data_IF_211895525026
#
_entry.id   IF_211895525026
#
_cell.length_a   1.000
_cell.length_b   1.000
_cell.length_c   1.000
_cell.angle_alpha   90.00
_cell.angle_beta   90.00
_cell.angle_gamma   90.00
#
_symmetry.space_group_name_H-M   'P 1'
#
loop_
_entity.id
_entity.type
_entity.pdbx_description
1 polymer ?
#
# COMPACT_ATOMS: atom_id res chain seq x y z
N UNK A 1 3.70 -81.97 12.95
CA UNK A 1 4.09 -80.72 13.05
C UNK A 1 4.84 -79.79 11.66
N UNK A 2 4.19 -79.22 10.80
CA UNK A 2 4.36 -78.92 9.53
C UNK A 2 5.82 -77.75 9.75
N UNK A 3 6.68 -78.10 9.11
CA UNK A 3 8.09 -77.14 9.02
C UNK A 3 7.97 -75.41 8.80
N UNK A 4 8.52 -74.72 9.00
CA UNK A 4 8.53 -73.62 8.94
C UNK A 4 8.96 -73.20 7.37
N UNK A 5 8.25 -72.15 6.66
CA UNK A 5 8.55 -72.05 5.16
C UNK A 5 9.54 -70.76 5.30
N UNK A 6 10.80 -71.33 5.31
CA UNK A 6 12.03 -70.68 5.05
C UNK A 6 11.51 -69.12 3.58
N UNK A 7 10.67 -67.79 4.11
CA UNK A 7 10.59 -67.13 2.67
C UNK A 7 11.68 -66.45 2.54
N UNK A 8 12.02 -66.74 1.08
CA UNK A 8 13.49 -66.75 0.59
C UNK A 8 13.22 -65.21 0.12
N UNK A 9 14.48 -64.61 1.22
CA UNK A 9 14.98 -63.09 1.44
C UNK A 9 15.35 -62.47 -0.03
N UNK A 10 14.80 -61.72 -0.74
CA UNK A 10 14.80 -61.19 -2.42
C UNK A 10 16.06 -60.13 -1.91
N UNK A 11 17.48 -60.53 -2.68
CA UNK A 11 18.65 -59.83 -2.68
C UNK A 11 18.54 -59.11 -3.31
N UNK A 12 17.68 -58.38 -4.38
CA UNK A 12 17.54 -57.55 -5.40
C UNK A 12 16.86 -56.19 -4.35
N UNK A 13 16.50 -56.67 -3.28
CA UNK A 13 15.52 -55.23 -2.39
C UNK A 13 16.49 -54.85 -1.38
N UNK A 14 17.51 -55.73 -1.27
CA UNK A 14 18.95 -55.52 0.02
C UNK A 14 19.88 -54.55 -1.11
N UNK A 15 19.98 -54.47 -1.98
CA UNK A 15 21.18 -53.60 -2.90
C UNK A 15 20.51 -52.35 -3.53
N UNK A 16 19.17 -52.24 -3.73
CA UNK A 16 18.36 -50.73 -3.54
C UNK A 16 19.33 -49.79 -2.44
N UNK A 17 20.15 -48.77 -3.33
CA UNK A 17 20.87 -48.07 -2.70
C UNK A 17 19.47 -47.15 -2.05
N UNK A 18 19.16 -46.57 -0.84
CA UNK A 18 18.14 -45.96 -0.19
C UNK A 18 18.06 -44.68 -0.73
N UNK A 19 19.65 -44.13 -1.18
CA UNK A 19 19.61 -42.84 -1.62
C UNK A 19 20.59 -43.36 -2.52
N UNK A 20 19.95 -42.05 -3.74
CA UNK A 20 21.13 -42.23 -4.78
C UNK A 20 21.61 -40.92 -5.12
N UNK A 21 23.28 -40.90 -5.37
CA UNK A 21 23.80 -40.06 -5.56
C UNK A 21 23.55 -39.64 -7.37
N UNK A 22 23.51 -38.03 -7.05
CA UNK A 22 23.46 -37.04 -8.35
C UNK A 22 24.36 -37.15 -9.08
N UNK A 23 24.56 -37.52 -10.60
CA UNK A 23 25.42 -37.21 -11.14
C UNK A 23 26.24 -35.71 -11.20
N UNK A 24 27.40 -35.92 -11.56
CA UNK A 24 28.31 -34.01 -11.47
C UNK A 24 27.70 -34.11 -12.93
N UNK A 25 27.10 -32.60 -13.43
CA UNK A 25 27.28 -32.27 -14.94
C UNK A 25 28.06 -31.12 -14.88
N UNK A 26 29.11 -31.43 -16.25
CA UNK A 26 30.22 -30.38 -16.35
C UNK A 26 29.48 -28.70 -16.66
N UNK A 27 29.69 -28.10 -15.75
CA UNK A 27 29.25 -26.39 -16.07
C UNK A 27 28.15 -26.19 -15.24
N UNK A 28 27.64 -26.97 -14.09
CA UNK A 28 26.45 -26.69 -13.22
C UNK A 28 26.82 -26.88 -11.63
N UNK A 29 26.50 -25.39 -10.90
CA UNK A 29 26.96 -26.19 -9.71
C UNK A 29 25.88 -27.23 -9.35
N UNK A 30 26.32 -27.93 -8.01
CA UNK A 30 25.70 -29.66 -7.58
C UNK A 30 24.54 -28.84 -6.38
N UNK A 31 23.78 -28.36 -6.26
CA UNK A 31 23.29 -28.74 -4.79
C UNK A 31 23.43 -29.49 -3.80
N UNK A 32 23.57 -28.64 -2.60
CA UNK A 32 23.70 -29.59 -1.15
C UNK A 32 22.30 -30.63 -0.48
N UNK A 33 22.90 -31.32 -0.52
CA UNK A 33 20.98 -32.33 -0.25
C UNK A 33 20.56 -32.48 0.91
N UNK A 34 21.21 -31.40 1.87
CA UNK A 34 19.92 -31.69 3.10
C UNK A 34 20.36 -29.52 3.78
N UNK A 35 20.53 -28.88 2.46
CA UNK A 35 20.56 -27.50 2.94
C UNK A 35 18.63 -27.00 3.13
N UNK A 36 19.04 -26.74 4.02
CA UNK A 36 17.83 -25.74 4.12
C UNK A 36 17.61 -24.44 3.85
N UNK A 37 17.03 -23.82 3.09
CA UNK A 37 16.54 -22.93 2.46
C UNK A 37 15.47 -22.04 3.59
N UNK A 38 16.76 -20.50 3.54
CA UNK A 38 16.39 -19.72 5.29
C UNK A 38 15.92 -18.34 3.83
N UNK A 39 15.92 -18.26 2.56
CA UNK A 39 15.42 -17.00 1.55
C UNK A 39 13.67 -17.14 1.81
N UNK A 40 13.57 -16.39 2.79
CA UNK A 40 11.96 -15.58 3.17
C UNK A 40 12.71 -13.91 2.17
N UNK A 41 11.20 -14.13 1.50
CA UNK A 41 10.25 -12.63 0.90
C UNK A 41 9.45 -12.29 1.59
N UNK A 42 9.33 -11.00 2.19
CA UNK A 42 8.19 -10.62 3.03
C UNK A 42 8.43 -9.02 2.34
N UNK A 43 6.55 -8.88 1.91
CA UNK A 43 6.55 -7.65 1.27
C UNK A 43 5.49 -6.51 2.56
N UNK A 44 5.85 -5.62 2.82
CA UNK A 44 5.40 -4.90 3.45
C UNK A 44 4.11 -4.16 3.29
N UNK A 45 3.06 -4.19 3.96
CA UNK A 45 1.59 -3.29 3.68
C UNK A 45 1.81 -1.54 4.12
N UNK A 46 1.49 -1.44 3.22
CA UNK A 46 1.44 0.61 2.88
C UNK A 46 -0.12 1.00 2.90
N UNK A 47 0.05 1.62 4.23
CA UNK A 47 -1.70 1.92 4.49
C UNK A 47 -1.47 4.11 3.96
N UNK A 48 -2.24 4.42 3.49
CA UNK A 48 -2.63 5.38 3.30
C UNK A 48 -2.70 6.33 4.43
N UNK A 49 -1.99 7.36 4.79
CA UNK A 49 -2.40 7.90 6.03
C UNK A 49 -4.00 8.59 5.92
N UNK A 50 -4.72 8.69 7.41
CA UNK A 50 -5.92 9.59 7.15
C UNK A 50 -5.61 10.56 8.11
N UNK A 51 -6.07 11.57 7.28
CA UNK A 51 -5.96 13.33 7.67
C UNK A 51 -6.76 13.18 9.40
N UNK A 52 -6.61 12.02 10.20
CA UNK A 52 -7.72 12.36 11.54
C UNK A 52 -6.75 13.02 12.19
N UNK A 53 -5.77 13.23 12.50
CA UNK A 53 -4.52 13.13 13.84
C UNK A 53 -4.46 15.05 13.65
N UNK A 54 -4.73 15.57 12.69
CA UNK A 54 -5.01 16.83 12.24
C UNK A 54 -5.64 17.65 13.21
N UNK A 55 -7.37 16.70 12.80
CA UNK A 55 -8.35 17.30 13.37
C UNK A 55 -8.27 17.63 15.29
N UNK A 56 -7.41 16.50 15.38
CA UNK A 56 -7.20 16.17 17.10
C UNK A 56 -6.24 17.30 17.62
N UNK A 57 -5.15 17.87 17.33
CA UNK A 57 -4.52 18.61 17.76
C UNK A 57 -4.34 19.85 16.93
N UNK A 58 -5.53 20.29 16.70
CA UNK A 58 -6.30 21.00 16.34
C UNK A 58 -7.47 21.57 17.60
N UNK A 59 -7.61 20.58 18.21
CA UNK A 59 -8.92 20.63 18.81
C UNK A 59 -8.36 21.41 20.81
N UNK A 60 -6.97 21.22 21.22
CA UNK A 60 -6.57 21.72 22.39
C UNK A 60 -7.08 23.25 22.83
N UNK A 61 -7.09 24.13 21.86
CA UNK A 61 -6.89 25.41 21.96
C UNK A 61 -8.38 26.58 21.50
N UNK A 62 -9.30 25.57 20.37
CA UNK A 62 -10.53 26.42 20.59
C UNK A 62 -11.77 25.35 20.59
N UNK A 63 -12.31 25.47 21.44
CA UNK A 63 -13.82 25.32 22.21
C UNK A 63 -14.82 26.15 22.09
N UNK A 64 -14.30 26.84 20.91
CA UNK A 64 -15.13 28.25 21.02
C UNK A 64 -14.90 28.20 19.43
N UNK A 65 -15.99 28.03 18.46
CA UNK A 65 -17.15 27.86 17.17
C UNK A 65 -16.30 27.21 16.14
N UNK A 66 -17.23 26.33 16.34
CA UNK A 66 -17.20 25.30 14.72
C UNK A 66 -16.34 25.27 13.49
N UNK A 67 -14.79 25.45 14.24
CA UNK A 67 -14.04 25.39 12.95
C UNK A 67 -13.14 24.64 12.36
N UNK A 68 -13.77 23.53 11.95
CA UNK A 68 -13.14 22.59 11.40
C UNK A 68 -12.51 22.55 10.39
N UNK A 69 -11.45 23.69 10.49
CA UNK A 69 -10.81 24.00 9.11
C UNK A 69 -9.16 24.47 9.95
N UNK A 70 -8.38 23.29 9.78
CA UNK A 70 -7.31 23.58 9.13
C UNK A 70 -6.72 22.51 7.74
N UNK A 71 -7.52 22.97 7.04
CA UNK A 71 -7.84 21.98 5.88
C UNK A 71 -6.64 22.68 4.78
N UNK A 72 -5.34 22.20 4.90
CA UNK A 72 -4.58 22.39 4.16
C UNK A 72 -5.02 22.76 2.31
N UNK A 73 -4.55 23.70 2.08
CA UNK A 73 -5.23 24.39 0.66
C UNK A 73 -5.27 23.65 -0.22
N UNK A 74 -4.16 22.65 -0.34
CA UNK A 74 -4.09 21.34 -1.66
C UNK A 74 -4.90 20.68 -1.41
N UNK A 75 -5.55 20.43 -0.11
CA UNK A 75 -6.57 19.20 0.37
C UNK A 75 -7.88 20.09 -0.14
N UNK A 76 -8.24 21.33 0.02
CA UNK A 76 -9.67 21.84 -0.75
C UNK A 76 -9.57 22.06 -2.42
N UNK A 77 -8.47 22.47 -2.76
CA UNK A 77 -8.19 22.43 -4.24
C UNK A 77 -8.22 21.20 -4.94
N UNK A 78 -7.92 19.99 -4.37
CA UNK A 78 -8.31 18.96 -4.86
C UNK A 78 -9.72 18.53 -4.64
N UNK A 79 -10.14 19.18 -3.77
CA UNK A 79 -11.96 19.25 -3.44
C UNK A 79 -12.73 19.45 -4.59
N UNK A 80 -12.15 20.71 -5.18
CA UNK A 80 -12.84 21.64 -6.34
C UNK A 80 -13.56 20.40 -7.61
N UNK A 81 -12.52 19.97 -7.89
CA UNK A 81 -12.83 18.66 -9.11
C UNK A 81 -13.34 17.20 -8.62
N UNK A 82 -13.93 17.41 -7.43
CA UNK A 82 -14.80 16.19 -7.06
C UNK A 82 -16.41 16.16 -7.75
N UNK A 83 -16.50 14.56 -7.65
CA UNK A 83 -17.52 14.62 -9.06
C UNK A 83 -19.17 15.19 -8.34
N UNK A 84 -19.20 14.55 -6.52
CA UNK A 84 -20.04 15.29 -6.06
C UNK A 84 -20.35 16.82 -6.37
N UNK A 85 -21.57 17.85 -6.65
CA UNK A 85 -21.27 19.21 -6.67
C UNK A 85 -21.44 19.47 -5.58
N UNK A 86 -22.17 19.19 -4.38
CA UNK A 86 -22.26 19.74 -2.67
C UNK A 86 -20.86 20.03 -2.74
N UNK A 87 -19.73 19.22 -2.81
CA UNK A 87 -18.61 19.24 -2.68
C UNK A 87 -17.23 20.41 -3.15
N UNK A 88 -17.43 19.84 -4.42
CA UNK A 88 -17.47 20.93 -5.18
C UNK A 88 -17.49 22.55 -4.51
N UNK A 89 -18.78 22.91 -4.10
CA UNK A 89 -19.36 23.94 -4.29
C UNK A 89 -19.13 24.75 -2.56
N UNK A 90 -18.73 23.57 -1.78
CA UNK A 90 -18.20 24.24 -0.48
C UNK A 90 -16.63 24.18 -0.54
N UNK A 91 -16.38 23.07 -1.20
CA UNK A 91 -14.82 23.89 -1.97
C UNK A 91 -14.58 24.58 -2.08
N UNK A 92 -16.02 25.29 -3.54
CA UNK A 92 -15.75 26.98 -3.83
C UNK A 92 -15.69 27.99 -2.51
N UNK A 93 -16.39 27.41 -2.30
CA UNK A 93 -16.81 28.71 -0.62
C UNK A 93 -15.53 28.55 0.05
N UNK A 94 -14.94 27.64 0.83
CA UNK A 94 -13.49 27.30 1.20
C UNK A 94 -12.45 27.89 0.97
N UNK A 95 -11.98 27.76 -0.75
CA UNK A 95 -11.10 28.46 -1.53
C UNK A 95 -10.87 29.91 -1.35
N UNK A 96 -12.33 30.40 -1.36
CA UNK A 96 -13.01 32.10 -1.35
C UNK A 96 -12.34 31.89 0.18
N UNK A 97 -12.89 31.65 1.37
CA UNK A 97 -12.32 32.07 2.76
C UNK A 97 -11.25 32.13 3.09
N UNK A 98 -10.51 31.00 2.27
CA UNK A 98 -8.88 30.70 3.01
C UNK A 98 -8.36 31.79 2.52
N UNK A 99 -8.42 32.70 1.25
CA UNK A 99 -7.56 33.47 0.12
C UNK A 99 -8.11 35.09 1.16
N UNK A 100 -9.14 35.01 1.31
CA UNK A 100 -9.48 36.35 2.53
C UNK A 100 -8.82 36.81 3.24
N UNK A 101 -8.56 35.83 4.10
CA UNK A 101 -7.26 35.96 5.38
C UNK A 101 -5.41 35.78 4.78
N UNK A 102 -5.45 35.22 3.77
CA UNK A 102 -4.07 35.15 3.00
C UNK A 102 -3.53 35.18 1.84
N UNK A 103 -3.62 36.44 1.34
CA UNK A 103 -3.23 36.54 0.00
C UNK A 103 -2.50 36.51 -0.31
N UNK A 104 -0.86 36.50 0.24
CA UNK A 104 0.37 36.50 -0.06
C UNK A 104 0.35 34.65 -0.65
N UNK A 105 -0.26 34.23 -0.24
CA UNK A 105 -0.44 32.49 -1.28
C UNK A 105 -1.35 32.69 -2.00
N UNK A 106 -1.89 33.17 -2.74
CA UNK A 106 -2.51 33.53 -3.40
C UNK A 106 -2.05 32.65 -5.28
N UNK A 107 -0.59 33.73 -5.27
CA UNK A 107 0.00 33.72 -6.06
C UNK A 107 0.46 32.40 -6.23
N UNK A 108 0.94 31.65 -5.37
CA UNK A 108 1.45 30.41 -5.26
C UNK A 108 0.40 29.06 -5.54
N UNK A 109 -0.37 29.49 -5.59
CA UNK A 109 -1.74 28.59 -5.63
C UNK A 109 -2.30 28.49 -7.33
N UNK A 110 -2.41 29.79 -7.56
CA UNK A 110 -2.69 30.78 -8.51
C UNK A 110 -3.38 29.01 -9.61
N UNK A 111 -2.11 28.74 -10.05
CA UNK A 111 -2.07 27.69 -11.53
C UNK A 111 -2.52 26.69 -10.70
N UNK A 112 -2.41 25.89 -10.10
CA UNK A 112 -3.37 24.96 -9.38
C UNK A 112 -4.71 25.06 -9.26
N UNK A 113 -5.87 26.56 -8.57
CA UNK A 113 -6.91 26.67 -8.69
C UNK A 113 -7.04 26.76 -10.29
N UNK A 114 -6.48 27.50 -10.92
CA UNK A 114 -7.75 27.64 -12.03
C UNK A 114 -7.64 26.18 -13.33
N UNK A 115 -6.57 25.41 -13.63
CA UNK A 115 -6.26 24.21 -14.02
C UNK A 115 -7.57 23.72 -13.24
N UNK A 116 -8.31 23.74 -12.07
CA UNK A 116 -9.15 22.32 -11.76
C UNK A 116 -10.50 23.35 -12.00
N UNK A 117 -10.42 24.63 -12.12
CA UNK A 117 -11.67 25.37 -12.01
C UNK A 117 -12.43 25.08 -13.75
N UNK A 118 -11.32 25.28 -14.26
CA UNK A 118 -11.62 25.30 -15.81
C UNK A 118 -12.60 24.14 -16.35
N UNK A 119 -12.37 22.98 -15.63
CA UNK A 119 -13.21 22.14 -16.11
C UNK A 119 -14.80 21.86 -15.43
N UNK A 120 -15.04 22.78 -14.36
CA UNK A 120 -16.52 23.20 -13.00
C UNK A 120 -17.39 24.22 -14.13
N UNK A 121 -16.63 24.89 -14.79
CA UNK A 121 -17.28 25.98 -16.01
C UNK A 121 -17.79 25.04 -17.05
N UNK A 122 -17.63 24.03 -17.27
CA UNK A 122 -17.97 23.28 -18.74
C UNK A 122 -19.40 22.19 -17.94
N UNK A 123 -19.73 22.26 -16.61
CA UNK A 123 -20.30 21.13 -15.77
C UNK A 123 -21.98 21.89 -15.98
N UNK A 124 -23.11 21.16 -16.61
CA UNK A 124 -23.86 21.77 -16.45
C UNK A 124 -24.65 21.81 -15.11
#
# INVERSE_FOLDING_TARGET
>A
MPKASKRKFNPAVRNVPTFKKKKIKIGRHLPHLNSTNTEIKSKKIILTEQNVVNELNSSVYDKNDGKSQIKSIDVIISQLSHHNENMSRTAICGVRNYFKNNLNELLRHLHKIITRIGPLMLKE
#
